data_IF_192690897975
#
_entry.id   IF_192690897975
#
_cell.length_a   1.000
_cell.length_b   1.000
_cell.length_c   1.000
_cell.angle_alpha   90.00
_cell.angle_beta   90.00
_cell.angle_gamma   90.00
#
_symmetry.space_group_name_H-M   'P 1'
#
loop_
_entity.id
_entity.type
_entity.pdbx_description
1 polymer ?
#
# COMPACT_ATOMS: atom_id res chain seq x y z
N UNK A 1 -3.27 5.30 -30.90
CA UNK A 1 -2.50 3.92 -30.27
C UNK A 1 -2.67 4.37 -28.61
N UNK A 2 -2.91 2.78 -27.89
CA UNK A 2 -3.39 3.19 -26.38
C UNK A 2 -1.86 3.86 -26.05
N UNK A 3 -1.01 3.84 -26.06
CA UNK A 3 0.28 4.43 -25.70
C UNK A 3 1.07 5.74 -26.49
N UNK A 4 -0.28 6.44 -27.28
CA UNK A 4 0.45 7.55 -28.52
C UNK A 4 1.87 7.25 -28.91
N UNK A 5 2.00 5.99 -29.63
CA UNK A 5 2.79 5.87 -29.48
C UNK A 5 4.55 5.16 -28.74
N UNK A 6 4.18 4.54 -27.68
CA UNK A 6 5.30 4.47 -26.74
C UNK A 6 5.92 6.09 -26.10
N UNK A 7 5.27 6.85 -25.88
CA UNK A 7 5.52 8.61 -25.60
C UNK A 7 6.24 7.78 -24.80
N UNK A 8 7.33 8.51 -24.38
CA UNK A 8 8.32 8.87 -23.13
C UNK A 8 7.05 9.80 -21.86
N UNK A 9 6.26 10.92 -22.11
CA UNK A 9 5.76 11.04 -21.69
C UNK A 9 4.59 10.47 -20.59
N UNK A 10 4.18 9.20 -21.28
CA UNK A 10 3.45 8.57 -20.18
C UNK A 10 4.55 7.09 -19.98
N UNK A 11 5.51 7.10 -19.82
CA UNK A 11 6.38 6.04 -19.31
C UNK A 11 6.03 6.07 -17.91
N UNK A 12 5.87 4.75 -17.01
CA UNK A 12 5.52 4.54 -15.87
C UNK A 12 7.19 3.84 -15.13
N UNK A 13 7.58 3.24 -16.12
CA UNK A 13 8.81 2.47 -15.49
C UNK A 13 9.58 2.18 -16.79
N UNK A 14 11.00 2.38 -16.53
CA UNK A 14 12.31 2.50 -17.22
C UNK A 14 12.65 0.78 -16.54
N UNK A 15 12.78 0.07 -17.89
CA UNK A 15 13.44 -1.42 -18.06
C UNK A 15 14.63 -1.63 -18.74
N UNK A 16 15.16 -2.37 -18.06
CA UNK A 16 16.48 -2.61 -18.83
C UNK A 16 16.11 -3.60 -20.44
N UNK A 17 16.40 -3.70 -21.32
CA UNK A 17 16.17 -4.37 -22.68
C UNK A 17 15.21 -4.41 -22.69
N UNK A 18 14.21 -3.11 -23.33
CA UNK A 18 12.61 -3.05 -23.52
C UNK A 18 11.53 -3.86 -22.68
N UNK A 19 12.02 -3.76 -21.33
CA UNK A 19 11.13 -4.12 -20.25
C UNK A 19 10.54 -3.12 -19.50
N UNK A 20 10.18 -1.48 -20.27
CA UNK A 20 9.90 -1.01 -20.41
C UNK A 20 8.34 -0.72 -19.93
N UNK A 21 7.23 0.17 -18.79
CA UNK A 21 6.11 -0.03 -18.80
C UNK A 21 5.49 1.28 -18.96
N UNK A 22 4.27 1.20 -19.74
CA UNK A 22 3.83 2.37 -20.17
C UNK A 22 2.20 3.11 -19.68
N UNK A 23 1.85 3.90 -19.39
CA UNK A 23 0.67 3.86 -19.19
C UNK A 23 -0.33 3.99 -20.58
N UNK A 24 -0.91 3.40 -20.40
CA UNK A 24 -1.74 3.16 -21.82
C UNK A 24 -3.37 3.39 -21.68
N UNK A 25 -4.51 4.06 -22.55
CA UNK A 25 -5.92 3.93 -22.66
C UNK A 25 -6.34 3.43 -23.87
N UNK A 26 -7.53 2.35 -23.24
CA UNK A 26 -8.31 1.52 -24.35
C UNK A 26 -9.39 1.25 -23.73
N UNK A 27 -10.59 1.87 -24.65
CA UNK A 27 -11.79 2.15 -23.95
C UNK A 27 -12.41 2.77 -23.03
N UNK A 28 -11.57 4.10 -23.32
CA UNK A 28 -11.68 4.88 -22.23
C UNK A 28 -11.38 4.55 -20.81
N UNK A 29 -10.56 3.09 -20.73
CA UNK A 29 -9.98 2.71 -19.35
C UNK A 29 -8.44 2.85 -19.35
N UNK A 30 -7.94 2.80 -18.04
CA UNK A 30 -6.35 3.48 -18.18
C UNK A 30 -5.93 2.52 -17.48
N UNK A 31 -4.57 1.88 -18.76
CA UNK A 31 -4.25 0.71 -18.45
C UNK A 31 -2.62 0.87 -18.50
N UNK A 32 -1.88 -0.57 -17.70
CA UNK A 32 -0.32 -0.51 -18.20
C UNK A 32 0.07 -1.46 -18.70
N UNK A 33 0.96 -1.31 -19.81
CA UNK A 33 1.70 -2.14 -20.74
C UNK A 33 3.09 -1.95 -20.58
N UNK A 34 3.33 -3.41 -19.67
CA UNK A 34 4.79 -3.51 -20.16
C UNK A 34 4.76 -4.47 -21.72
N UNK A 35 6.10 -3.95 -21.86
CA UNK A 35 6.84 -4.18 -23.17
C UNK A 35 7.55 -5.66 -22.62
N UNK A 36 7.76 -6.33 -23.77
CA UNK A 36 8.21 -7.48 -23.58
C UNK A 36 9.71 -7.72 -24.03
N UNK A 37 10.80 -8.31 -23.32
CA UNK A 37 12.04 -8.22 -24.19
C UNK A 37 12.20 -8.88 -25.38
N UNK A 38 12.50 -8.48 -26.30
CA UNK A 38 12.43 -8.98 -27.74
C UNK A 38 13.33 -10.26 -27.52
N UNK A 39 14.49 -10.63 -26.87
CA UNK A 39 15.37 -11.12 -26.35
C UNK A 39 15.05 -12.55 -25.69
N UNK A 40 13.90 -12.48 -24.71
CA UNK A 40 13.43 -13.53 -24.12
C UNK A 40 12.83 -14.90 -25.53
N UNK A 41 14.10 -15.58 -25.20
CA UNK A 41 13.72 -16.76 -26.39
C UNK A 41 12.83 -18.21 -25.86
N UNK A 42 11.57 -17.11 -26.01
CA UNK A 42 10.02 -17.55 -25.77
C UNK A 42 9.50 -18.05 -27.43
N UNK A 43 9.43 -19.67 -27.76
CA UNK A 43 8.50 -19.62 -28.60
C UNK A 43 7.38 -19.07 -28.26
N UNK A 44 6.60 -18.82 -29.98
CA UNK A 44 5.27 -18.18 -29.93
C UNK A 44 4.27 -18.76 -29.27
N UNK A 45 4.31 -20.42 -29.13
CA UNK A 45 3.11 -21.49 -28.59
C UNK A 45 3.99 -21.37 -27.44
N UNK A 46 4.88 -21.21 -26.71
CA UNK A 46 4.95 -20.81 -24.86
C UNK A 46 4.95 -19.74 -24.40
N UNK A 47 4.67 -18.45 -25.31
CA UNK A 47 4.71 -17.21 -25.02
C UNK A 47 3.20 -17.22 -24.96
N UNK A 48 2.11 -17.76 -25.59
CA UNK A 48 0.75 -18.02 -25.62
C UNK A 48 -0.07 -18.72 -24.46
N UNK A 49 0.84 -19.69 -24.55
CA UNK A 49 0.23 -20.73 -23.00
C UNK A 49 0.04 -20.29 -21.98
N UNK A 50 1.72 -19.65 -21.87
CA UNK A 50 1.59 -18.48 -20.68
C UNK A 50 1.02 -17.46 -20.65
N UNK A 51 0.59 -17.00 -21.17
CA UNK A 51 -0.32 -15.93 -21.21
C UNK A 51 -1.66 -16.14 -20.89
N UNK A 52 -2.45 -17.33 -21.63
CA UNK A 52 -3.56 -17.71 -21.54
C UNK A 52 -3.36 -18.07 -19.94
N UNK A 53 -2.38 -18.53 -19.15
CA UNK A 53 -2.23 -19.04 -17.95
C UNK A 53 -2.58 -18.10 -17.12
N UNK A 54 -1.43 -16.97 -17.05
CA UNK A 54 -1.56 -15.81 -16.50
C UNK A 54 -3.11 -15.07 -16.63
N UNK A 55 -3.69 -14.79 -18.00
CA UNK A 55 -4.92 -14.67 -17.98
C UNK A 55 -5.92 -14.90 -17.08
N UNK A 56 -6.05 -16.53 -16.46
CA UNK A 56 -7.15 -16.76 -15.84
C UNK A 56 -6.76 -16.86 -14.08
N UNK A 57 -5.39 -16.06 -13.33
CA UNK A 57 -5.11 -15.96 -12.36
C UNK A 57 -6.04 -14.47 -11.93
N UNK A 58 -6.80 -14.65 -11.66
CA UNK A 58 -7.49 -13.77 -10.79
C UNK A 58 -7.96 -13.96 -9.42
N UNK A 59 -7.46 -12.37 -8.32
CA UNK A 59 -7.57 -12.41 -6.49
C UNK A 59 -7.34 -11.12 -7.07
N UNK A 60 -8.11 -10.52 -5.37
CA UNK A 60 -8.14 -8.92 -5.65
C UNK A 60 -7.09 -8.42 -4.56
N UNK A 61 -5.61 -8.78 -4.78
CA UNK A 61 -4.63 -8.83 -4.13
C UNK A 61 -3.33 -9.18 -5.22
N UNK A 62 -3.36 -9.75 -6.53
CA UNK A 62 -2.90 -9.46 -7.70
C UNK A 62 -3.39 -8.63 -8.33
N UNK A 63 -2.27 -7.89 -9.32
CA UNK A 63 -2.30 -7.51 -10.14
C UNK A 63 -3.00 -8.20 -11.70
N UNK A 64 -4.00 -8.04 -12.16
CA UNK A 64 -5.03 -8.40 -13.30
C UNK A 64 -4.46 -8.03 -14.66
N UNK A 65 -3.99 -9.35 -15.57
CA UNK A 65 -3.74 -9.33 -16.54
C UNK A 65 -4.98 -9.64 -17.41
N UNK A 66 -4.96 -8.29 -18.11
CA UNK A 66 -6.47 -7.55 -19.15
C UNK A 66 -6.13 -8.33 -20.29
N UNK A 67 -4.79 -8.39 -20.93
CA UNK A 67 -4.71 -8.89 -22.17
C UNK A 67 -3.40 -8.68 -22.91
N UNK A 68 -3.18 -9.30 -23.73
CA UNK A 68 -1.65 -9.27 -24.42
C UNK A 68 -1.92 -8.38 -26.22
N UNK A 69 -0.74 -8.27 -26.52
CA UNK A 69 -0.40 -7.93 -28.02
C UNK A 69 0.96 -9.19 -28.59
N UNK A 70 0.57 -9.41 -29.64
CA UNK A 70 1.86 -10.32 -30.29
C UNK A 70 3.34 -8.94 -30.92
N UNK A 71 2.47 -7.81 -31.51
CA UNK A 71 3.24 -6.92 -32.12
C UNK A 71 3.07 -5.70 -32.24
N UNK A 72 3.33 -4.87 -31.14
CA UNK A 72 4.76 -4.98 -30.45
C UNK A 72 4.26 -6.29 -29.15
N UNK A 73 5.22 -7.43 -28.93
CA UNK A 73 4.96 -8.13 -27.56
C UNK A 73 5.04 -7.68 -26.78
N UNK A 74 3.50 -7.34 -25.83
CA UNK A 74 3.12 -6.41 -24.63
C UNK A 74 2.45 -7.44 -24.09
N UNK A 75 2.21 -7.03 -22.69
CA UNK A 75 1.16 -7.36 -21.97
C UNK A 75 0.35 -6.37 -21.33
N UNK A 76 -0.84 -6.30 -21.00
CA UNK A 76 -1.19 -5.31 -20.68
C UNK A 76 -2.13 -5.47 -19.55
N UNK A 77 -1.96 -4.77 -18.22
CA UNK A 77 -2.50 -5.22 -16.60
C UNK A 77 -3.74 -3.69 -16.09
N UNK A 78 -4.50 -4.32 -15.47
CA UNK A 78 -4.79 -2.86 -14.85
C UNK A 78 -3.53 -1.71 -14.05
N UNK A 79 -4.50 -0.56 -14.14
CA UNK A 79 -3.56 0.48 -13.92
C UNK A 79 -3.82 0.73 -12.32
N UNK A 80 -2.41 1.29 -11.78
CA UNK A 80 -2.51 0.99 -10.18
C UNK A 80 -1.95 2.71 -9.95
N UNK A 81 -3.10 3.20 -9.59
CA UNK A 81 -3.06 4.75 -10.12
C UNK A 81 -2.03 5.53 -8.60
N UNK A 82 -1.81 4.93 -7.57
CA UNK A 82 -0.98 5.31 -6.29
C UNK A 82 0.39 4.74 -6.58
N UNK A 83 0.91 4.38 -7.85
CA UNK A 83 2.08 4.03 -8.06
C UNK A 83 2.43 2.73 -6.94
N UNK A 84 3.96 2.54 -6.58
CA UNK A 84 4.29 1.47 -5.83
C UNK A 84 4.47 1.77 -4.09
N UNK A 85 4.36 0.67 -3.83
CA UNK A 85 4.42 0.59 -2.37
C UNK A 85 5.93 1.27 -1.86
N UNK A 86 7.12 1.26 -2.56
CA UNK A 86 8.35 1.77 -2.31
C UNK A 86 8.03 3.35 -2.54
N UNK A 87 7.66 3.95 -3.44
CA UNK A 87 7.10 5.32 -3.63
C UNK A 87 6.28 5.78 -2.69
N UNK A 88 5.29 5.16 -2.28
CA UNK A 88 4.65 5.32 -1.39
C UNK A 88 5.34 5.58 0.05
N UNK A 89 5.88 4.80 0.37
CA UNK A 89 6.55 4.50 2.03
C UNK A 89 8.01 5.79 1.92
N UNK A 90 8.34 6.29 0.54
CA UNK A 90 9.62 7.17 0.73
C UNK A 90 8.92 8.36 0.78
N UNK A 91 8.04 9.19 -0.08
CA UNK A 91 7.36 10.25 -0.12
C UNK A 91 6.58 10.84 1.05
N UNK A 92 6.98 11.50 1.75
CA UNK A 92 6.81 12.41 3.22
C UNK A 92 5.84 13.68 2.84
N UNK A 93 6.09 13.90 1.26
CA UNK A 93 5.04 15.30 0.67
C UNK A 93 3.61 15.04 -0.22
N UNK A 94 2.93 13.32 -0.39
CA UNK A 94 2.26 13.32 -1.41
C UNK A 94 1.03 13.35 -0.24
N UNK A 95 -0.43 13.74 -0.79
CA UNK A 95 -1.69 13.95 0.16
C UNK A 95 -2.07 13.04 0.38
N UNK A 96 -1.08 11.90 1.05
CA UNK A 96 -1.44 10.67 1.63
C UNK A 96 -0.88 10.10 2.48
N UNK A 97 -0.38 10.65 3.80
CA UNK A 97 0.64 9.21 4.38
C UNK A 97 -0.05 7.91 4.46
N UNK A 98 0.94 6.98 4.53
CA UNK A 98 0.20 5.38 4.72
C UNK A 98 0.70 5.37 6.13
N UNK A 99 -0.48 5.28 7.27
CA UNK A 99 -0.67 4.73 8.75
C UNK A 99 -0.28 3.26 8.59
N UNK A 100 -0.18 3.80 10.40
CA UNK A 100 0.36 2.01 10.58
C UNK A 100 -0.80 1.01 10.41
N UNK A 101 -1.74 1.58 10.39
CA UNK A 101 -3.07 0.30 10.55
C UNK A 101 -3.16 0.11 8.86
N UNK A 102 -2.55 1.30 7.37
CA UNK A 102 -2.22 1.12 6.43
C UNK A 102 -1.42 -0.11 5.96
N UNK A 103 -0.21 0.27 6.80
CA UNK A 103 1.24 -0.75 6.95
C UNK A 103 0.30 -2.39 7.53
N UNK A 104 -0.37 -2.37 8.54
CA UNK A 104 -0.64 -3.52 8.57
C UNK A 104 -1.64 -4.56 7.34
N UNK A 105 -2.71 -3.31 6.91
CA UNK A 105 -3.59 -3.89 5.77
C UNK A 105 -3.19 -4.54 5.48
N UNK A 106 -2.14 -3.49 4.15
CA UNK A 106 -0.82 -3.90 3.04
C UNK A 106 -0.88 -5.12 3.48
N UNK A 107 0.10 -5.52 4.19
CA UNK A 107 1.02 -6.75 4.42
C UNK A 107 0.03 -7.86 4.63
N UNK A 108 -1.51 -7.69 5.03
CA UNK A 108 -2.57 -8.99 4.80
C UNK A 108 -2.91 -9.02 3.62
N UNK A 109 -2.93 -7.81 2.49
CA UNK A 109 -3.35 -8.13 1.15
C UNK A 109 -2.43 -8.71 0.71
N UNK A 110 -1.11 -8.09 0.82
CA UNK A 110 0.18 -9.10 -0.10
C UNK A 110 0.45 -10.29 0.22
N UNK A 111 0.30 -10.83 1.81
CA UNK A 111 -0.14 -12.26 2.13
C UNK A 111 -1.98 -13.14 1.66
N UNK A 112 -2.52 -12.47 1.63
CA UNK A 112 -3.80 -13.02 0.86
C UNK A 112 -3.26 -13.41 -0.88
N UNK A 113 -2.84 -12.25 -1.45
CA UNK A 113 -2.38 -12.38 -2.94
C UNK A 113 -1.47 -13.70 -3.26
N UNK A 114 -0.54 -14.18 -2.49
CA UNK A 114 1.26 -14.81 -2.25
C UNK A 114 0.42 -16.24 -1.89
N UNK A 115 -0.88 -16.34 -0.81
CA UNK A 115 -1.59 -17.52 0.07
C UNK A 115 -2.12 -17.76 -1.25
N UNK A 116 -2.86 -17.55 -2.30
CA UNK A 116 -4.14 -17.86 -3.78
C UNK A 116 -2.77 -18.56 -4.31
N UNK A 117 -1.17 -18.05 -4.42
CA UNK A 117 -0.59 -18.06 -5.54
C UNK A 117 -0.31 -19.69 -5.24
N UNK A 118 0.01 -19.73 -3.99
CA UNK A 118 0.30 -21.05 -2.94
C UNK A 118 -0.64 -22.48 -3.24
N UNK A 119 -1.89 -22.29 -3.43
CA UNK A 119 -2.96 -23.03 -3.61
C UNK A 119 -2.93 -23.52 -5.12
N UNK A 120 -1.96 -23.54 -6.40
CA UNK A 120 -2.12 -23.83 -7.30
C UNK A 120 -1.54 -24.80 -7.78
N UNK A 121 -1.73 -25.80 -8.34
CA UNK A 121 -1.68 -27.27 -8.22
C UNK A 121 -1.15 -27.74 -9.53
N UNK A 122 -0.41 -28.59 -10.25
CA UNK A 122 0.33 -29.63 -9.58
C UNK A 122 1.65 -29.38 -8.34
N UNK A 123 1.48 -27.91 -8.86
CA UNK A 123 3.11 -27.31 -8.10
C UNK A 123 2.99 -25.83 -7.76
N UNK A 124 2.82 -25.06 -6.53
CA UNK A 124 2.43 -23.76 -5.89
C UNK A 124 3.25 -22.93 -7.14
N UNK A 125 2.66 -21.70 -7.25
CA UNK A 125 2.85 -20.57 -7.81
C UNK A 125 4.24 -19.86 -6.70
N UNK A 126 5.18 -19.62 -6.95
CA UNK A 126 6.13 -18.72 -5.78
C UNK A 126 6.45 -17.66 -6.52
N UNK A 127 6.65 -16.56 -5.97
CA UNK A 127 7.00 -15.34 -6.78
C UNK A 127 8.32 -14.76 -6.31
N UNK A 128 8.98 -15.14 -5.60
CA UNK A 128 10.13 -14.82 -6.04
C UNK A 128 11.02 -13.53 -5.75
N UNK A 129 10.22 -12.53 -6.15
CA UNK A 129 10.50 -11.06 -6.36
C UNK A 129 9.54 -10.41 -5.34
N UNK A 130 9.29 -10.27 -3.74
CA UNK A 130 8.33 -9.67 -3.43
C UNK A 130 9.20 -8.40 -2.79
N UNK A 131 8.98 -7.63 -2.63
CA UNK A 131 9.32 -6.05 -2.40
C UNK A 131 8.59 -4.89 -2.59
N UNK A 132 9.06 -3.59 -2.05
CA UNK A 132 7.78 -2.41 -1.69
C UNK A 132 7.74 -1.91 -3.48
N UNK A 133 9.05 -2.34 -4.15
CA UNK A 133 8.44 -1.91 -5.52
C UNK A 133 7.75 -2.79 -6.99
N UNK A 134 7.46 -4.01 -6.12
CA UNK A 134 6.39 -4.81 -6.98
C UNK A 134 4.92 -4.93 -6.29
N UNK A 135 5.15 -4.33 -4.89
CA UNK A 135 3.85 -4.26 -4.70
C UNK A 135 3.21 -2.50 -5.21
N UNK A 136 2.22 -2.59 -5.84
CA UNK A 136 0.81 -1.45 -6.18
C UNK A 136 -0.17 -1.42 -5.42
N UNK A 137 -0.56 -0.05 -5.52
CA UNK A 137 -1.54 0.33 -4.99
C UNK A 137 -2.43 1.18 -5.92
N UNK A 138 -4.05 0.62 -5.73
CA UNK A 138 -4.92 0.99 -6.63
C UNK A 138 -5.41 2.56 -6.12
N UNK A 139 -6.41 3.09 -6.67
CA UNK A 139 -6.74 4.82 -6.51
C UNK A 139 -7.73 4.59 -4.67
N UNK A 140 -7.75 3.02 -4.11
CA UNK A 140 -8.15 3.06 -3.02
C UNK A 140 -7.60 2.42 -1.83
N UNK A 141 -6.00 2.90 -2.10
CA UNK A 141 -4.79 1.78 -1.37
C UNK A 141 -5.26 0.71 -1.12
N UNK A 142 -5.53 -0.18 -1.79
CA UNK A 142 -5.70 -2.00 -1.57
C UNK A 142 -4.33 -1.78 -2.57
N UNK A 143 -3.42 -2.61 -1.83
CA UNK A 143 -2.12 -2.83 -2.18
C UNK A 143 -2.49 -4.42 -3.19
N UNK A 144 -2.05 -4.45 -3.91
CA UNK A 144 -1.66 -5.64 -5.42
C UNK A 144 -0.34 -6.11 -5.53
N UNK A 145 0.34 -7.16 -5.65
CA UNK A 145 1.29 -8.07 -5.93
C UNK A 145 1.35 -7.93 -7.19
N UNK A 146 2.58 -7.68 -8.08
CA UNK A 146 2.77 -7.52 -9.66
C UNK A 146 4.10 -8.15 -9.71
N UNK A 147 4.74 -8.72 -10.89
CA UNK A 147 5.84 -9.10 -11.63
C UNK A 147 5.94 -10.85 -11.32
N UNK A 148 5.21 -11.52 -10.80
CA UNK A 148 5.30 -13.06 -11.24
C UNK A 148 4.39 -13.48 -12.59
N UNK A 149 5.48 -12.17 -13.80
CA UNK A 149 4.92 -12.60 -15.10
C UNK A 149 5.83 -13.63 -15.82
N UNK A 150 6.05 -12.77 -16.68
CA UNK A 150 6.75 -13.98 -18.05
C UNK A 150 8.23 -14.43 -17.39
N UNK A 151 9.06 -13.82 -16.81
CA UNK A 151 10.49 -14.45 -16.04
C UNK A 151 10.20 -15.93 -15.55
N UNK A 152 9.33 -16.40 -15.17
CA UNK A 152 9.26 -17.75 -14.61
C UNK A 152 9.71 -17.98 -13.11
N UNK A 153 9.23 -18.85 -12.37
CA UNK A 153 10.02 -19.08 -11.10
C UNK A 153 11.28 -20.00 -11.81
N UNK A 154 12.03 -19.59 -11.17
CA UNK A 154 13.63 -19.80 -11.30
C UNK A 154 13.48 -21.49 -10.97
N UNK A 155 14.18 -22.70 -11.33
CA UNK A 155 14.05 -23.95 -10.40
C UNK A 155 14.35 -24.04 -8.92
N UNK A 156 15.13 -22.91 -8.59
CA UNK A 156 15.61 -22.68 -7.04
C UNK A 156 14.74 -21.85 -6.32
N UNK A 157 13.82 -21.13 -6.86
CA UNK A 157 12.19 -20.76 -6.09
C UNK A 157 11.57 -21.69 -5.24
N UNK A 158 11.79 -21.49 -4.02
CA UNK A 158 11.38 -21.91 -2.61
C UNK A 158 9.77 -20.88 -1.96
N UNK A 159 9.59 -21.44 -1.23
CA UNK A 159 8.14 -20.87 -0.59
C UNK A 159 8.67 -20.04 0.66
N UNK A 160 10.17 -20.99 1.46
CA UNK A 160 11.33 -20.17 1.89
C UNK A 160 11.68 -18.33 1.74
N UNK A 161 12.27 -18.17 0.38
CA UNK A 161 12.28 -16.85 -0.48
C UNK A 161 11.01 -15.91 -0.41
N UNK A 162 10.06 -16.83 -0.54
CA UNK A 162 8.95 -15.79 -0.33
C UNK A 162 8.72 -15.09 1.07
N UNK A 163 9.15 -16.17 2.26
CA UNK A 163 8.94 -16.19 3.30
C UNK A 163 9.90 -15.35 4.21
N UNK A 164 10.93 -15.31 3.28
CA UNK A 164 12.19 -13.92 3.89
C UNK A 164 11.74 -12.89 3.41
N UNK A 165 11.67 -12.73 2.53
CA UNK A 165 11.04 -11.18 1.25
C UNK A 165 9.54 -10.67 2.00
N UNK A 166 8.73 -11.47 2.85
CA UNK A 166 7.78 -10.85 3.38
C UNK A 166 8.23 -10.13 4.80
N UNK A 167 9.30 -10.93 5.32
CA UNK A 167 9.86 -10.60 6.76
C UNK A 167 10.50 -9.52 6.46
N UNK A 168 11.10 -9.23 5.38
CA UNK A 168 11.87 -8.01 4.67
C UNK A 168 10.99 -6.92 4.53
N UNK A 169 9.93 -7.07 3.72
CA UNK A 169 8.74 -6.50 3.21
C UNK A 169 8.15 -5.87 4.57
N UNK A 170 7.67 -6.31 5.76
CA UNK A 170 7.09 -6.14 7.06
C UNK A 170 8.06 -4.94 7.93
N UNK A 171 9.49 -5.15 7.64
CA UNK A 171 10.07 -4.47 7.66
C UNK A 171 10.05 -3.17 7.22
N UNK A 172 10.58 -2.96 5.97
CA UNK A 172 9.84 -1.81 5.37
C UNK A 172 8.67 -1.18 5.59
N UNK A 173 7.57 -1.30 6.11
CA UNK A 173 6.50 -1.10 6.32
C UNK A 173 6.38 -0.17 8.07
N UNK A 174 7.52 -1.10 8.86
CA UNK A 174 7.37 -0.48 9.93
C UNK A 174 8.61 0.40 10.10
N UNK A 175 9.41 0.90 9.17
CA UNK A 175 10.09 1.77 9.23
C UNK A 175 9.81 2.99 8.33
N UNK A 176 9.24 2.47 7.24
CA UNK A 176 9.14 3.62 6.09
C UNK A 176 10.30 3.71 5.00
N UNK A 177 11.61 3.21 5.52
CA UNK A 177 12.76 3.00 5.00
C UNK A 177 13.29 2.35 4.14
N UNK A 178 14.27 2.25 3.09
CA UNK A 178 14.99 1.09 1.74
C UNK A 178 15.74 0.49 2.32
N UNK A 179 16.68 0.30 3.15
CA UNK A 179 18.04 0.09 3.66
C UNK A 179 18.25 -0.50 5.06
N UNK A 180 18.42 -1.54 5.81
CA UNK A 180 18.57 -2.47 6.94
C UNK A 180 19.87 -2.71 6.48
N UNK A 181 20.78 -2.21 7.37
CA UNK A 181 22.14 -2.40 7.99
C UNK A 181 22.13 -1.91 9.64
N UNK A 182 22.72 -2.92 10.44
CA UNK A 182 22.56 -2.89 11.87
C UNK A 182 21.20 -1.47 12.57
N UNK A 183 20.25 -2.23 13.08
CA UNK A 183 19.49 -1.75 14.03
C UNK A 183 19.86 -1.62 15.09
N UNK A 184 20.16 -0.02 15.98
CA UNK A 184 19.28 -0.38 17.45
C UNK A 184 18.66 -0.62 17.38
N UNK A 185 17.91 -1.64 18.14
CA UNK A 185 16.36 -1.42 18.29
C UNK A 185 15.75 -0.73 19.47
N UNK A 186 16.75 -0.01 20.49
CA UNK A 186 16.52 1.25 20.66
C UNK A 186 15.83 2.85 20.19
N UNK A 187 17.19 2.54 19.46
CA UNK A 187 17.07 3.75 18.53
C UNK A 187 15.87 3.80 17.41
N UNK A 188 15.68 2.83 16.94
CA UNK A 188 14.40 2.07 16.11
C UNK A 188 12.91 2.86 16.87
N UNK A 189 12.92 1.90 18.24
CA UNK A 189 11.44 2.62 18.88
C UNK A 189 11.29 3.94 19.00
N UNK A 190 12.20 4.53 19.47
CA UNK A 190 12.26 6.22 20.08
C UNK A 190 11.98 6.76 18.23
N UNK A 191 12.63 6.15 17.11
CA UNK A 191 12.71 6.70 15.86
C UNK A 191 10.96 6.77 15.50
N UNK A 192 10.29 5.63 15.47
CA UNK A 192 8.74 5.31 15.61
C UNK A 192 7.80 5.40 16.11
N UNK A 193 8.32 5.93 17.22
CA UNK A 193 7.04 6.23 18.85
C UNK A 193 6.17 7.01 18.48
N UNK A 194 5.89 8.09 17.78
CA UNK A 194 5.05 8.95 17.25
C UNK A 194 3.91 8.32 16.38
N UNK A 195 4.44 7.09 15.49
CA UNK A 195 3.68 6.59 14.20
C UNK A 195 3.12 4.91 14.17
N UNK A 196 3.36 4.59 15.60
CA UNK A 196 3.24 3.13 15.55
C UNK A 196 2.82 2.54 16.97
N UNK A 197 1.88 2.49 18.02
CA UNK A 197 1.68 1.80 19.04
C UNK A 197 2.77 0.65 19.40
N UNK A 198 3.48 1.10 20.13
CA UNK A 198 5.31 0.08 21.09
C UNK A 198 4.60 -1.16 20.72
N UNK A 199 3.63 -1.95 20.97
CA UNK A 199 3.21 -3.02 21.17
C UNK A 199 2.58 -4.21 20.13
N UNK A 200 1.95 -3.15 19.15
CA UNK A 200 1.67 -3.12 17.57
C UNK A 200 3.15 -3.15 17.30
N UNK A 201 4.16 -2.26 17.25
CA UNK A 201 5.48 -2.36 16.70
C UNK A 201 6.42 -3.44 17.14
N UNK A 202 6.41 -4.13 18.28
CA UNK A 202 7.10 -5.16 18.53
C UNK A 202 6.91 -6.32 18.36
N UNK A 203 5.45 -6.39 18.11
CA UNK A 203 5.07 -7.56 17.42
C UNK A 203 4.99 -7.88 16.41
N UNK A 204 5.28 -7.23 15.29
CA UNK A 204 5.16 -7.20 14.05
C UNK A 204 6.79 -7.09 13.55
N UNK A 205 7.56 -6.69 14.57
CA UNK A 205 9.02 -6.78 14.22
C UNK A 205 9.50 -8.46 14.49
N UNK A 206 9.02 -8.99 15.39
CA UNK A 206 9.21 -10.06 15.95
C UNK A 206 8.64 -11.15 14.86
N UNK A 207 6.94 -10.98 14.37
CA UNK A 207 6.83 -12.24 13.71
C UNK A 207 8.18 -11.63 11.90
N UNK A 208 8.55 -10.30 11.76
CA UNK A 208 9.36 -10.17 10.69
C UNK A 208 10.61 -10.91 10.82
N UNK A 209 11.29 -10.72 12.06
CA UNK A 209 12.11 -11.56 12.50
C UNK A 209 12.21 -12.95 12.08
N UNK A 210 10.95 -13.43 12.76
CA UNK A 210 10.80 -14.96 12.41
C UNK A 210 10.79 -15.68 11.03
N UNK A 211 10.34 -14.54 10.09
CA UNK A 211 9.85 -14.86 8.66
C UNK A 211 11.22 -14.61 7.85
N UNK A 212 12.24 -13.88 8.48
CA UNK A 212 13.66 -13.84 7.82
C UNK A 212 13.96 -15.12 8.15
N UNK A 213 14.25 -15.41 9.51
CA UNK A 213 15.26 -16.05 10.30
C UNK A 213 15.00 -17.86 10.26
N UNK A 214 13.38 -18.20 10.18
CA UNK A 214 12.91 -19.36 10.88
C UNK A 214 12.80 -20.32 9.11
N UNK A 215 12.71 -21.50 9.07
CA UNK A 215 12.66 -22.88 8.39
C UNK A 215 11.14 -23.45 8.15
N UNK A 216 10.63 -23.09 9.29
CA UNK A 216 8.93 -23.42 9.16
C UNK A 216 8.21 -22.42 9.24
N UNK A 217 8.20 -21.10 8.56
CA UNK A 217 7.06 -20.45 8.37
C UNK A 217 6.40 -20.17 7.30
N UNK A 218 5.01 -20.46 7.60
CA UNK A 218 3.78 -20.33 6.60
C UNK A 218 3.47 -19.28 6.34
N UNK A 219 3.07 -19.06 5.26
CA UNK A 219 1.74 -17.72 5.01
C UNK A 219 0.38 -17.90 5.60
N UNK A 220 -0.09 -18.89 5.89
CA UNK A 220 -1.22 -18.78 6.89
C UNK A 220 -1.06 -18.69 8.09
N UNK A 221 0.15 -18.93 8.38
CA UNK A 221 0.62 -18.47 10.10
C UNK A 221 0.73 -16.81 9.96
N UNK A 222 1.63 -16.42 9.26
CA UNK A 222 1.84 -14.61 8.71
C UNK A 222 0.63 -13.97 8.85
N UNK A 223 -0.64 -14.78 8.04
CA UNK A 223 -1.64 -13.97 8.16
C UNK A 223 -2.75 -14.33 9.49
N UNK A 224 -2.39 -15.05 9.99
CA UNK A 224 -2.95 -15.58 11.41
C UNK A 224 -2.65 -14.14 12.41
N UNK A 225 -1.39 -14.08 12.67
CA UNK A 225 -0.52 -13.30 13.18
C UNK A 225 -0.75 -11.82 12.97
N UNK A 226 -0.93 -11.77 11.85
CA UNK A 226 -1.16 -9.94 11.40
C UNK A 226 -2.88 -9.66 11.63
N UNK A 227 -3.42 -10.97 11.65
CA UNK A 227 -4.96 -10.53 11.95
C UNK A 227 -4.86 -9.92 13.48
N UNK A 228 -4.20 -10.99 14.07
CA UNK A 228 -4.18 -10.55 15.70
C UNK A 228 -3.55 -9.26 15.48
N UNK A 229 -2.70 -8.86 15.27
CA UNK A 229 -1.64 -7.79 15.61
C UNK A 229 -2.70 -6.53 15.14
N UNK A 230 -3.74 -6.67 13.84
CA UNK A 230 -4.63 -5.58 13.97
C UNK A 230 -5.62 -5.08 14.81
N UNK A 231 -5.99 -6.71 14.70
CA UNK A 231 -7.14 -6.37 15.89
C UNK A 231 -6.49 -6.07 17.80
N UNK A 232 -5.72 -6.12 17.74
CA UNK A 232 -4.90 -5.07 19.03
C UNK A 232 -4.72 -3.55 18.60
N UNK A 233 -4.11 -3.24 17.46
CA UNK A 233 -3.95 -2.32 17.26
C UNK A 233 -5.67 -1.21 16.98
N UNK A 234 -6.92 -1.76 17.30
CA UNK A 234 -8.05 -1.71 16.96
C UNK A 234 -8.72 -1.37 18.08
N UNK A 235 -8.31 -2.37 19.33
CA UNK A 235 -8.71 -2.50 20.45
C UNK A 235 -8.29 -1.46 21.38
N UNK A 236 -6.59 -0.75 21.37
CA UNK A 236 -5.75 -0.07 22.21
C UNK A 236 -6.37 1.65 21.39
N UNK A 237 -7.52 2.05 22.21
CA UNK A 237 -7.75 3.43 22.88
C UNK A 237 -8.78 4.00 21.72
N UNK A 238 -10.03 3.88 21.77
CA UNK A 238 -11.43 4.58 21.42
C UNK A 238 -10.76 6.23 20.88
N UNK A 239 -10.51 6.98 19.80
CA UNK A 239 -10.48 8.25 19.71
C UNK A 239 -11.51 8.80 20.47
N UNK A 240 -11.51 9.49 21.04
CA UNK A 240 -12.91 10.40 20.99
C UNK A 240 -13.78 10.83 19.84
N UNK A 241 -15.15 10.79 19.83
CA UNK A 241 -15.38 11.28 18.16
C UNK A 241 -15.34 12.96 18.15
N UNK A 242 -15.30 13.51 19.47
CA UNK A 242 -15.27 15.21 19.46
C UNK A 242 -13.24 15.63 18.60
N UNK A 243 -12.58 14.22 18.44
CA UNK A 243 -11.47 14.38 18.10
C UNK A 243 -11.46 14.31 16.48
N UNK A 244 -12.02 13.78 16.12
CA UNK A 244 -12.45 12.90 14.24
C UNK A 244 -12.88 14.10 13.70
N UNK A 245 -11.89 14.66 12.74
CA UNK A 245 -12.82 15.26 11.77
C UNK A 245 -14.21 14.95 10.92
N UNK A 246 -15.37 15.38 11.06
CA UNK A 246 -16.31 14.80 10.37
C UNK A 246 -16.32 14.45 8.81
N UNK A 247 -15.38 15.28 8.05
CA UNK A 247 -15.04 15.13 6.98
C UNK A 247 -14.54 14.18 6.12
N UNK A 248 -13.25 14.20 6.86
CA UNK A 248 -12.18 12.85 7.05
C UNK A 248 -12.50 11.90 7.71
N UNK A 249 -13.45 11.70 9.00
CA UNK A 249 -13.12 10.74 9.54
C UNK A 249 -11.98 10.33 10.05
N UNK A 250 -10.76 10.91 10.42
CA UNK A 250 -9.55 11.02 11.16
C UNK A 250 -9.43 12.16 12.18
N UNK A 251 -8.62 11.78 13.04
CA UNK A 251 -8.03 12.67 14.25
C UNK A 251 -7.65 14.39 13.69
N UNK A 252 -8.04 15.50 14.02
CA UNK A 252 -7.84 16.54 13.71
C UNK A 252 -6.14 16.77 13.84
N UNK A 253 -5.57 17.76 13.20
CA UNK A 253 -4.46 17.87 13.31
C UNK A 253 -3.85 19.59 13.33
N UNK A 254 -5.21 20.09 12.72
CA UNK A 254 -5.21 21.63 12.31
C UNK A 254 -6.49 22.36 12.84
N UNK A 255 -7.31 21.41 13.99
CA UNK A 255 -9.01 22.07 14.01
C UNK A 255 -9.31 23.08 13.98
N UNK A 256 -10.21 24.04 13.02
CA UNK A 256 -11.07 24.98 12.83
C UNK A 256 -12.40 24.74 12.97
N UNK A 257 -12.86 25.58 14.19
CA UNK A 257 -14.91 26.23 13.91
C UNK A 257 -14.89 26.92 12.44
N UNK A 258 -15.62 26.20 12.16
CA UNK A 258 -16.95 26.49 10.86
C UNK A 258 -17.93 27.43 11.94
N UNK A 259 -18.94 28.20 11.16
CA UNK A 259 -19.85 29.04 11.66
C UNK A 259 -20.85 27.87 12.25
N UNK A 260 -20.90 27.08 11.82
CA UNK A 260 -22.18 25.62 12.56
C UNK A 260 -21.51 25.49 13.74
N UNK A 261 -20.62 26.10 14.42
CA UNK A 261 -20.19 25.60 15.39
C UNK A 261 -19.49 24.47 15.87
N UNK A 262 -19.17 23.69 14.60
CA UNK A 262 -18.44 22.56 14.32
C UNK A 262 -16.67 22.42 14.22
N UNK A 263 -16.08 22.02 14.56
CA UNK A 263 -14.56 21.58 14.50
C UNK A 263 -13.95 20.54 13.05
N UNK A 264 -13.60 21.02 12.21
CA UNK A 264 -13.18 20.37 10.99
C UNK A 264 -11.66 20.77 11.04
N UNK A 265 -10.98 19.42 10.27
CA UNK A 265 -9.63 19.84 9.68
C UNK A 265 -9.60 20.80 8.36
N UNK A 266 -8.52 21.74 8.79
CA UNK A 266 -8.44 23.39 7.90
C UNK A 266 -8.33 23.06 6.61
N UNK A 267 -7.76 21.93 5.97
CA UNK A 267 -7.98 21.90 4.85
C UNK A 267 -8.80 21.27 4.02
N UNK A 268 -9.58 20.04 4.94
CA UNK A 268 -10.71 19.25 4.34
C UNK A 268 -12.12 20.45 4.48
N UNK A 269 -11.58 21.52 4.99
CA UNK A 269 -13.46 22.40 5.34
C UNK A 269 -13.03 23.32 4.31
N UNK A 270 -11.76 24.14 3.90
CA UNK A 270 -11.40 25.20 3.10
C UNK A 270 -11.75 24.07 1.48
N UNK A 271 -11.54 22.83 1.63
CA UNK A 271 -11.75 22.20 -0.41
C UNK A 271 -13.27 22.22 0.21
N UNK A 272 -14.08 21.61 1.02
CA UNK A 272 -15.51 21.61 1.30
C UNK A 272 -16.10 23.06 0.39
N UNK A 273 -15.73 24.36 1.48
CA UNK A 273 -16.68 25.63 1.16
C UNK A 273 -15.96 26.17 -0.68
N UNK A 274 -15.21 25.50 -0.83
CA UNK A 274 -13.83 26.10 -2.20
C UNK A 274 -14.91 25.62 -3.34
N UNK A 275 -15.56 24.41 -3.19
CA UNK A 275 -16.53 23.65 -4.01
C UNK A 275 -17.95 24.29 -4.16
N UNK A 276 -18.22 25.39 -3.63
CA UNK A 276 -19.10 25.86 -3.71
C UNK A 276 -20.58 25.58 -2.82
N UNK A 277 -20.13 25.30 -1.98
CA UNK A 277 -21.07 24.45 -1.01
C UNK A 277 -21.66 25.26 0.12
N UNK A 278 -22.88 25.73 0.13
CA UNK A 278 -23.42 26.81 1.46
C UNK A 278 -24.12 25.75 2.72
N UNK A 279 -23.96 24.55 2.57
CA UNK A 279 -24.50 23.82 3.46
C UNK A 279 -23.24 23.30 4.16
N UNK A 280 -23.11 23.12 5.68
CA UNK A 280 -22.06 22.38 6.32
C UNK A 280 -21.95 20.87 6.00
N UNK A 281 -21.20 20.11 6.18
CA UNK A 281 -20.80 19.15 6.35
C UNK A 281 -21.42 18.07 7.57
N UNK A 282 -22.14 19.14 8.24
CA UNK A 282 -22.74 18.26 9.14
C UNK A 282 -24.78 18.84 8.71
N UNK A 283 -24.86 19.07 7.39
CA UNK A 283 -25.96 19.48 7.24
C UNK A 283 -26.96 20.58 7.69
N UNK A 284 -26.20 21.36 8.37
CA UNK A 284 -26.39 22.68 8.78
C UNK A 284 -26.01 23.78 7.82
N UNK A 285 -27.04 24.84 7.59
CA UNK A 285 -26.47 25.84 6.66
C UNK A 285 -25.82 26.78 7.40
N UNK A 286 -24.97 27.15 6.31
CA UNK A 286 -23.13 27.98 7.11
C UNK A 286 -23.98 29.46 7.15
N UNK A 287 -23.85 30.77 7.93
CA UNK A 287 -24.01 31.83 8.05
C UNK A 287 -22.66 33.09 7.32
N UNK A 288 -21.91 32.23 7.20
CA UNK A 288 -20.68 32.40 6.74
C UNK A 288 -19.63 31.58 6.57
N UNK A 289 -18.47 32.16 5.68
CA UNK A 289 -17.55 30.85 5.29
C UNK A 289 -16.06 31.14 6.43
N UNK A 290 -16.65 31.65 7.69
CA UNK A 290 -14.75 32.10 8.56
C UNK A 290 -14.57 30.94 9.27
N UNK A 291 -13.58 30.91 9.00
CA UNK A 291 -12.71 29.43 9.92
C UNK A 291 -12.16 29.85 11.22
N UNK A 292 -12.39 29.69 12.13
CA UNK A 292 -11.47 30.01 13.16
C UNK A 292 -10.96 28.84 13.81
N UNK A 293 -9.42 29.06 14.18
CA UNK A 293 -8.48 28.26 15.11
C UNK A 293 -8.72 27.55 16.17
N UNK A 294 -9.49 26.37 16.08
CA UNK A 294 -9.93 25.89 17.84
C UNK A 294 -8.79 25.61 18.56
N UNK A 295 -7.64 26.47 18.81
CA UNK A 295 -6.49 26.02 20.04
C UNK A 295 -6.99 25.10 21.09
N UNK A 296 -8.09 25.21 22.11
CA UNK A 296 -8.19 24.03 22.54
C UNK A 296 -8.57 22.65 22.55
N UNK A 297 -9.11 22.73 21.47
CA UNK A 297 -9.52 21.64 21.38
C UNK A 297 -8.10 20.86 20.59
N UNK A 298 -6.73 21.56 19.71
CA UNK A 298 -6.03 21.01 19.40
C UNK A 298 -4.79 20.80 20.67
N UNK A 299 -5.01 21.44 21.52
CA UNK A 299 -4.04 21.15 22.93
C UNK A 299 -4.87 20.08 23.51
N UNK A 300 -5.92 19.88 23.49
CA UNK A 300 -6.77 18.62 24.26
C UNK A 300 -6.28 17.10 23.75
N UNK A 301 -6.36 17.45 21.92
CA UNK A 301 -5.27 16.36 20.74
C UNK A 301 -4.05 16.32 21.40
N UNK A 302 -3.47 17.02 21.47
CA UNK A 302 -2.24 17.22 21.86
C UNK A 302 -1.96 16.64 23.22
N UNK A 303 -2.76 16.85 24.08
CA UNK A 303 -2.50 16.44 25.46
C UNK A 303 -2.97 14.90 25.76
N UNK A 304 -3.95 14.25 24.85
CA UNK A 304 -4.45 12.97 24.88
C UNK A 304 -3.66 12.21 24.10
N UNK A 305 -2.34 12.67 22.79
CA UNK A 305 -1.26 12.22 22.82
C UNK A 305 -0.56 11.88 23.55
N UNK A 306 0.11 13.13 24.01
CA UNK A 306 0.92 12.96 25.45
C UNK A 306 0.70 11.95 26.50
N UNK A 307 -0.42 11.75 26.96
CA UNK A 307 -0.74 11.15 28.24
C UNK A 307 -0.60 9.81 27.60
N UNK A 308 -0.81 9.48 26.38
CA UNK A 308 -0.41 8.32 25.93
C UNK A 308 1.16 7.49 26.12
N UNK A 309 2.14 8.60 26.29
CA UNK A 309 3.13 8.46 26.21
C UNK A 309 3.65 8.24 27.36
N UNK A 310 3.03 9.00 28.35
CA UNK A 310 3.28 8.88 29.93
C UNK A 310 2.68 7.74 30.89
N UNK A 311 1.32 6.66 30.12
CA UNK A 311 1.38 5.56 31.37
C UNK A 311 1.75 4.45 31.12
N UNK A 312 3.27 5.06 30.27
CA UNK A 312 3.87 3.52 29.72
C UNK A 312 5.20 3.61 30.62
N UNK A 313 5.41 4.20 32.06
CA UNK A 313 6.47 3.72 33.20
C UNK A 313 6.11 2.97 33.97
#
# INVERSE_FOLDING_TARGET
MATNNFSEYLRLKSGRNWSNVYRGNINNSNVAIKMIDPTLALSRKDFQDKLMFLGNIRHPHLVAVLGFCSDPKCLVFEYMHNGTLEEALLCKTRRRVISYQDCIRIAIEVCSGLGFLNTFQPRSIIHCRISPSNILLNKNLVAKVAGFDLHGCNEECNVESDMKAIGVLLLHLLTGRGNWVTIDMIAFFDEIGDEWPLDVARELLDLAIRCISNEEMSITRVMKELNSIKGKGCDSIKVPNIFLCPILQKVMRNPHIAADGYSYELEAIEEWLDSGNEISPKSLRLDNTLLFPNHNLRSLIQYWHSNRSATKK
#
